data_IF_015660590013
#
_entry.id   IF_015660590013
#
_cell.length_a   1.000
_cell.length_b   1.000
_cell.length_c   1.000
_cell.angle_alpha   90.00
_cell.angle_beta   90.00
_cell.angle_gamma   90.00
#
_symmetry.space_group_name_H-M   'P 1'
#
loop_
_entity.id
_entity.type
_entity.pdbx_description
1 polymer ?
#
# COMPACT_ATOMS: atom_id res chain seq x y z
N UNK A 1 -18.22 4.67 21.82
CA UNK A 1 -18.22 3.95 19.80
C UNK A 1 -17.12 5.03 19.61
N UNK A 2 -15.60 4.44 18.94
CA UNK A 2 -15.66 4.84 18.68
C UNK A 2 -15.39 4.99 17.04
N UNK A 3 -15.62 6.72 16.11
CA UNK A 3 -16.52 6.37 14.86
C UNK A 3 -15.30 6.42 14.07
N UNK A 4 -15.38 5.71 13.41
CA UNK A 4 -14.20 4.97 12.15
C UNK A 4 -13.86 6.27 11.41
N UNK A 5 -12.75 6.57 11.24
CA UNK A 5 -13.01 8.21 10.04
C UNK A 5 -13.35 8.18 9.23
N UNK A 6 -14.29 8.97 8.21
CA UNK A 6 -14.99 8.29 7.35
C UNK A 6 -13.69 8.49 6.04
N UNK A 7 -13.37 7.50 5.03
CA UNK A 7 -12.70 7.38 4.27
C UNK A 7 -12.47 8.65 3.07
N UNK A 8 -12.01 8.47 2.52
CA UNK A 8 -11.91 9.87 1.33
C UNK A 8 -13.14 9.34 0.49
N UNK A 9 -13.78 10.48 -0.11
CA UNK A 9 -14.80 10.13 -1.27
C UNK A 9 -14.76 9.07 -2.51
N UNK A 10 -14.95 7.96 -2.39
CA UNK A 10 -14.58 6.96 -3.50
C UNK A 10 -14.58 7.96 -4.68
N UNK A 11 -15.64 8.87 -5.08
CA UNK A 11 -16.36 9.91 -6.15
C UNK A 11 -14.91 10.91 -6.22
N UNK A 12 -14.06 11.09 -5.60
CA UNK A 12 -13.14 12.53 -5.40
C UNK A 12 -11.99 11.26 -6.41
N UNK A 13 -11.72 10.48 -5.83
CA UNK A 13 -10.63 8.95 -6.66
C UNK A 13 -11.03 8.92 -8.20
N UNK A 14 -12.46 8.58 -8.19
CA UNK A 14 -13.21 8.17 -9.35
C UNK A 14 -13.08 9.03 -10.84
N UNK A 15 -12.78 10.79 -9.75
CA UNK A 15 -12.81 11.67 -10.87
C UNK A 15 -11.52 11.62 -11.46
N UNK A 16 -10.38 11.70 -10.69
CA UNK A 16 -9.14 12.08 -10.59
C UNK A 16 -8.43 10.92 -10.97
N UNK A 17 -9.01 9.38 -11.01
CA UNK A 17 -8.22 8.44 -10.73
C UNK A 17 -7.21 8.09 -12.59
N UNK A 18 -7.52 8.89 -13.55
CA UNK A 18 -6.40 8.99 -14.42
C UNK A 18 -5.70 10.25 -14.13
N UNK A 19 -5.61 11.16 -13.66
CA UNK A 19 -5.12 12.40 -13.53
C UNK A 19 -4.41 11.95 -12.24
N UNK A 20 -4.49 11.21 -11.54
CA UNK A 20 -3.66 10.74 -10.42
C UNK A 20 -2.56 9.59 -10.60
N UNK A 21 -3.11 8.52 -11.65
CA UNK A 21 -1.88 7.93 -12.08
C UNK A 21 -0.90 8.80 -13.35
N UNK A 22 -0.91 9.80 -13.82
CA UNK A 22 -0.30 10.69 -14.42
C UNK A 22 0.60 11.56 -13.38
N UNK A 23 0.22 12.26 -12.48
CA UNK A 23 0.52 13.11 -11.87
C UNK A 23 1.65 12.60 -10.89
N UNK A 24 1.01 10.97 -10.22
CA UNK A 24 2.18 10.46 -9.09
C UNK A 24 2.90 9.17 -9.86
N UNK A 25 3.31 9.50 -11.40
CA UNK A 25 4.11 8.84 -12.18
C UNK A 25 5.52 9.59 -11.91
N UNK A 26 5.73 10.75 -11.42
CA UNK A 26 7.00 11.12 -10.81
C UNK A 26 7.23 10.31 -9.66
N UNK A 27 6.40 9.73 -9.22
CA UNK A 27 7.20 8.91 -7.50
C UNK A 27 7.01 7.43 -8.10
N UNK A 28 7.37 6.74 -9.20
CA UNK A 28 7.31 5.92 -9.96
C UNK A 28 8.83 5.08 -9.61
N UNK A 29 9.64 5.69 -9.02
CA UNK A 29 11.17 5.51 -8.17
C UNK A 29 10.74 4.96 -7.05
N UNK A 30 9.99 5.88 -6.34
CA UNK A 30 9.93 5.33 -4.93
C UNK A 30 8.81 4.01 -4.90
N UNK A 31 8.22 3.75 -6.00
CA UNK A 31 7.09 2.50 -5.72
C UNK A 31 8.19 1.19 -6.45
N UNK A 32 9.27 1.73 -7.26
CA UNK A 32 10.13 0.51 -7.49
C UNK A 32 10.77 0.12 -6.07
N UNK A 33 11.54 1.08 -5.46
CA UNK A 33 12.33 0.90 -4.19
C UNK A 33 11.02 0.48 -2.99
N UNK A 34 10.30 0.57 -3.08
CA UNK A 34 9.28 -0.33 -2.31
C UNK A 34 8.93 -1.79 -2.36
N UNK A 35 9.63 -2.30 -3.96
CA UNK A 35 8.87 -3.26 -4.17
C UNK A 35 9.88 -4.04 -4.34
N UNK A 36 11.34 -3.35 -4.85
CA UNK A 36 12.53 -3.78 -4.48
C UNK A 36 12.71 -4.78 -3.55
N UNK A 37 12.48 -3.93 -2.15
CA UNK A 37 12.66 -4.25 -0.96
C UNK A 37 11.96 -5.17 -0.38
N UNK A 38 10.45 -5.77 -0.74
CA UNK A 38 10.14 -6.77 -0.96
C UNK A 38 11.26 -8.19 -1.06
N UNK A 39 11.45 -9.13 -0.69
CA UNK A 39 12.31 -10.12 -1.00
C UNK A 39 10.83 -11.52 -1.17
N UNK A 40 10.69 -11.14 -2.43
CA UNK A 40 10.22 -11.95 -2.97
C UNK A 40 10.59 -12.76 -4.02
N UNK A 41 10.10 -14.17 -4.40
CA UNK A 41 10.60 -15.46 -5.12
C UNK A 41 9.47 -15.62 -6.14
N UNK A 42 10.21 -16.05 -7.27
CA UNK A 42 9.47 -17.39 -8.37
C UNK A 42 8.66 -18.30 -7.40
N UNK A 43 7.15 -17.63 -7.37
CA UNK A 43 6.12 -18.72 -7.11
C UNK A 43 5.47 -18.24 -5.85
N UNK A 44 5.61 -17.29 -5.29
CA UNK A 44 5.23 -16.53 -4.54
C UNK A 44 4.19 -15.74 -4.44
N UNK A 45 3.34 -15.62 -3.79
CA UNK A 45 1.73 -15.08 -3.76
C UNK A 45 2.13 -13.42 -2.85
N UNK A 46 1.81 -12.14 -3.65
CA UNK A 46 1.93 -11.20 -2.69
C UNK A 46 0.59 -9.94 -2.98
N UNK A 47 0.15 -9.67 -1.72
CA UNK A 47 -1.04 -8.79 -1.82
C UNK A 47 -0.71 -6.98 -2.44
N UNK A 48 -1.20 -6.30 -2.84
CA UNK A 48 -1.12 -4.97 -3.13
C UNK A 48 -1.99 -4.56 -2.26
N UNK A 49 -2.16 -4.01 -1.00
CA UNK A 49 -3.69 -3.26 -0.66
C UNK A 49 -3.51 -1.98 -0.96
N UNK A 50 -4.57 -1.52 -1.39
CA UNK A 50 -4.75 -0.01 -2.02
C UNK A 50 -4.09 0.17 -3.22
N UNK A 51 -4.01 -0.73 -4.17
CA UNK A 51 -2.80 -0.65 -5.55
C UNK A 51 -3.81 -0.10 -6.37
N UNK A 52 -4.39 1.03 -5.98
CA UNK A 52 -5.01 2.11 -6.67
C UNK A 52 -4.85 1.47 -8.68
N UNK A 53 -4.39 2.03 -9.69
CA UNK A 53 -4.16 2.35 -10.72
C UNK A 53 -3.22 0.62 -11.54
N UNK A 54 -2.80 0.30 -10.13
CA UNK A 54 -1.91 -1.00 -10.51
C UNK A 54 -0.11 -0.50 -10.90
N UNK A 55 0.11 0.82 -10.26
CA UNK A 55 1.45 1.11 -10.30
C UNK A 55 2.56 -0.01 -10.17
N UNK A 56 2.64 -0.47 -9.14
CA UNK A 56 3.20 -1.71 -8.44
C UNK A 56 3.41 -2.54 -9.00
N UNK A 57 1.92 -3.22 -9.57
CA UNK A 57 1.70 -4.89 -10.38
C UNK A 57 2.91 -5.01 -11.26
N UNK A 58 3.40 -4.07 -12.46
CA UNK A 58 4.36 -4.86 -13.25
C UNK A 58 5.88 -5.19 -12.10
N UNK A 59 6.47 -4.75 -11.20
CA UNK A 59 7.14 -4.74 -10.80
C UNK A 59 6.92 -5.99 -9.35
N UNK A 60 6.04 -6.04 -9.12
CA UNK A 60 5.98 -7.59 -8.42
C UNK A 60 5.46 -8.64 -9.09
N UNK A 61 4.64 -8.58 -10.06
CA UNK A 61 4.52 -9.40 -11.23
C UNK A 61 5.98 -10.15 -11.56
N UNK A 62 6.78 -9.25 -12.41
CA UNK A 62 8.38 -9.43 -12.53
C UNK A 62 9.41 -10.32 -11.11
N UNK A 63 8.87 -10.17 -10.27
CA UNK A 63 9.65 -10.71 -9.16
C UNK A 63 9.14 -12.56 -8.97
N UNK A 64 7.84 -12.25 -8.76
CA UNK A 64 6.85 -13.65 -8.35
C UNK A 64 6.59 -14.55 -9.57
N UNK A 65 6.82 -14.33 -10.81
CA UNK A 65 6.66 -14.60 -12.07
C UNK A 65 7.74 -16.19 -12.37
N UNK A 66 7.24 -17.08 -13.04
CA UNK A 66 5.99 -17.46 -13.87
C UNK A 66 4.99 -17.87 -13.06
N UNK A 67 5.36 -18.61 -11.78
CA UNK A 67 5.06 -19.41 -10.99
C UNK A 67 3.58 -18.76 -10.29
N UNK A 68 4.48 -17.46 -9.82
CA UNK A 68 3.92 -16.80 -8.43
C UNK A 68 2.05 -15.82 -8.80
N UNK A 69 1.80 -15.13 -7.86
CA UNK A 69 0.62 -14.56 -8.41
C UNK A 69 0.58 -13.10 -7.21
N UNK A 70 -0.37 -12.31 -7.96
CA UNK A 70 0.02 -10.76 -7.83
C UNK A 70 -1.75 -10.53 -7.10
N UNK A 71 -2.00 -10.11 -5.74
CA UNK A 71 -3.05 -9.77 -5.55
C UNK A 71 -3.42 -8.39 -6.08
N UNK A 72 -3.89 -7.48 -6.02
CA UNK A 72 -4.27 -6.54 -6.20
C UNK A 72 -5.79 -6.16 -5.54
N UNK A 73 -5.67 -5.45 -4.01
CA UNK A 73 -7.06 -5.02 -4.12
C UNK A 73 -7.12 -3.66 -3.50
N UNK A 74 -8.46 -3.18 -4.31
CA UNK A 74 -8.74 -1.58 -4.07
C UNK A 74 -10.18 -1.42 -4.08
N UNK A 75 -10.72 -0.08 -3.55
CA UNK A 75 -12.08 0.44 -2.65
C UNK A 75 -12.57 0.81 -3.93
N UNK A 76 -11.98 1.77 -4.91
CA UNK A 76 -12.20 2.46 -5.74
C UNK A 76 -12.24 1.96 -7.32
N UNK A 77 -13.74 1.76 -7.99
CA UNK A 77 -13.63 0.85 -8.93
C UNK A 77 -13.01 1.53 -10.17
N UNK A 78 -13.54 2.39 -10.21
CA UNK A 78 -12.48 3.66 -11.59
C UNK A 78 -11.12 3.17 -11.16
N UNK A 79 -10.25 3.14 -9.88
CA UNK A 79 -8.45 3.04 -9.84
C UNK A 79 -8.60 1.28 -10.54
N UNK A 80 -10.01 0.31 -9.86
CA UNK A 80 -9.48 -1.04 -10.42
C UNK A 80 -9.77 -1.34 -11.86
N UNK A 81 -10.19 -0.47 -12.36
CA UNK A 81 -10.87 -0.30 -14.36
C UNK A 81 -9.85 -0.22 -14.86
N UNK A 82 -8.61 1.06 -14.51
CA UNK A 82 -7.29 1.22 -14.80
C UNK A 82 -6.61 0.44 -14.54
N UNK A 83 -6.49 -0.33 -13.61
CA UNK A 83 -5.44 -1.57 -13.30
C UNK A 83 -5.60 -2.36 -13.90
N UNK A 84 -6.56 -3.06 -14.23
CA UNK A 84 -7.89 -4.26 -15.37
C UNK A 84 -6.95 -3.85 -16.59
N UNK A 85 -7.40 -2.73 -17.25
CA UNK A 85 -7.17 -2.25 -18.84
C UNK A 85 -5.47 -2.75 -18.58
N UNK A 86 -5.11 -2.48 -18.06
CA UNK A 86 -3.29 -2.66 -18.13
C UNK A 86 -2.76 -4.08 -17.82
N UNK A 87 -3.53 -4.61 -17.10
CA UNK A 87 -3.64 -6.30 -16.58
C UNK A 87 -3.80 -6.92 -18.45
N UNK A 88 -5.22 -6.62 -18.50
CA UNK A 88 -5.64 -7.12 -20.00
C UNK A 88 -4.56 -6.84 -21.10
N UNK A 89 -3.93 -5.76 -21.51
CA UNK A 89 -3.63 -5.60 -22.86
C UNK A 89 -2.10 -5.88 -22.13
N UNK A 90 -1.77 -5.99 -21.21
CA UNK A 90 0.12 -6.74 -20.91
C UNK A 90 -0.35 -8.54 -21.02
N UNK A 91 -1.79 -8.72 -21.09
CA UNK A 91 -2.16 -10.54 -21.17
C UNK A 91 -1.16 -11.08 -19.55
N UNK A 92 -1.60 -10.31 -18.62
CA UNK A 92 -0.61 -10.94 -17.30
C UNK A 92 -2.05 -11.96 -16.86
N UNK A 93 -1.63 -13.07 -16.75
CA UNK A 93 -2.73 -14.46 -15.94
C UNK A 93 -2.14 -14.34 -14.66
N UNK A 94 -1.22 -14.02 -14.09
CA UNK A 94 -0.80 -14.43 -12.60
C UNK A 94 -1.30 -13.11 -12.14
N UNK A 95 -2.07 -12.43 -12.39
CA UNK A 95 -2.56 -11.25 -11.51
C UNK A 95 -4.05 -11.00 -11.81
N UNK A 96 -4.39 -10.96 -10.06
CA UNK A 96 -5.64 -10.46 -9.82
C UNK A 96 -6.37 -9.01 -9.04
N UNK A 97 -7.41 -8.84 -9.63
CA UNK A 97 -7.94 -7.25 -9.18
C UNK A 97 -9.07 -7.67 -8.52
N UNK A 98 -9.10 -7.47 -7.13
CA UNK A 98 -9.99 -7.24 -6.64
C UNK A 98 -10.73 -6.41 -5.87
N UNK A 99 -11.98 -5.71 -6.41
CA UNK A 99 -12.78 -4.67 -6.14
C UNK A 99 -13.16 -5.08 -4.60
N UNK A 100 -12.55 -4.13 -3.45
CA UNK A 100 -13.10 -4.24 -2.19
C UNK A 100 -12.22 -3.20 -1.18
N UNK A 101 -12.71 -3.41 0.30
CA UNK A 101 -12.03 -2.51 0.94
C UNK A 101 -11.25 -3.71 1.88
N UNK A 102 -9.73 -2.99 2.21
CA UNK A 102 -8.81 -3.55 3.25
C UNK A 102 -9.35 -4.32 4.20
N UNK A 103 -10.44 -3.92 4.88
CA UNK A 103 -11.37 -4.59 6.02
C UNK A 103 -12.30 -6.00 5.74
N UNK A 104 -12.50 -6.02 4.25
CA UNK A 104 -13.35 -7.13 4.00
C UNK A 104 -12.84 -8.21 2.67
N UNK A 105 -11.91 -7.95 1.82
CA UNK A 105 -11.03 -9.08 1.34
C UNK A 105 -10.68 -10.16 1.44
N UNK A 106 -10.76 -11.31 0.56
CA UNK A 106 -10.70 -12.43 1.09
C UNK A 106 -9.66 -13.21 -0.16
N UNK A 107 -8.44 -13.91 0.48
CA UNK A 107 -7.60 -14.44 -0.43
C UNK A 107 -8.08 -16.02 -0.76
N UNK A 108 -7.89 -16.34 -1.78
CA UNK A 108 -8.29 -17.55 -1.98
C UNK A 108 -7.28 -18.74 -0.99
N UNK A 109 -5.80 -18.44 -0.59
CA UNK A 109 -4.58 -19.18 0.48
C UNK A 109 -4.57 -18.15 1.09
N UNK A 110 -3.11 -18.18 1.73
CA UNK A 110 -2.42 -16.78 2.42
C UNK A 110 -1.78 -16.71 1.40
N UNK A 111 -1.34 -15.27 1.81
CA UNK A 111 0.08 -14.78 0.77
C UNK A 111 1.74 -15.16 1.57
N UNK A 112 2.41 -14.89 0.82
CA UNK A 112 3.83 -14.89 0.88
C UNK A 112 4.45 -13.09 1.57
N UNK A 113 3.95 -12.56 0.93
CA UNK A 113 3.84 -10.97 1.45
C UNK A 113 2.47 -10.01 1.21
N UNK A 114 2.81 -9.01 1.61
CA UNK A 114 2.06 -7.68 1.66
C UNK A 114 2.67 -6.22 0.83
N UNK A 115 2.31 -5.32 0.55
CA UNK A 115 2.79 -4.21 0.19
C UNK A 115 1.55 -3.55 0.52
N UNK A 116 2.08 -2.26 1.03
CA UNK A 116 1.25 -0.93 1.58
C UNK A 116 1.80 0.00 0.92
N UNK A 117 1.70 0.26 -0.44
CA UNK A 117 2.08 1.89 -1.04
C UNK A 117 1.22 2.75 -0.74
N UNK A 118 1.77 4.00 -0.56
CA UNK A 118 0.67 5.17 -0.07
C UNK A 118 -0.65 5.17 0.31
N UNK A 119 -0.61 4.51 1.06
CA UNK A 119 -2.24 3.98 1.67
C UNK A 119 -2.07 4.25 3.88
N UNK A 120 -2.00 5.09 3.41
CA UNK A 120 -1.87 5.83 5.03
C UNK A 120 -3.45 5.29 6.14
N UNK A 121 -4.14 5.46 5.23
CA UNK A 121 -5.68 5.26 6.08
C UNK A 121 -6.05 3.79 6.21
N UNK A 122 -5.45 3.03 5.47
CA UNK A 122 -5.43 1.73 5.60
C UNK A 122 -4.46 1.30 7.03
N UNK A 123 -3.45 1.89 6.90
CA UNK A 123 -2.51 1.67 7.72
C UNK A 123 -2.55 2.09 9.34
N UNK A 124 -3.54 3.17 9.22
CA UNK A 124 -3.96 3.34 10.41
C UNK A 124 -5.40 2.94 11.23
N UNK A 125 -5.56 1.63 10.33
CA UNK A 125 -6.73 1.06 10.36
C UNK A 125 -6.45 -0.05 11.01
N UNK A 126 -7.21 -0.18 12.30
CA UNK A 126 -6.87 -1.65 12.76
C UNK A 126 -7.68 -3.20 12.30
N UNK A 127 -8.99 -2.00 12.16
CA UNK A 127 -9.80 -3.41 11.30
C UNK A 127 -8.93 -3.99 9.62
N UNK A 128 -8.81 -3.13 9.39
CA UNK A 128 -8.02 -3.38 7.69
C UNK A 128 -7.17 -4.22 8.23
N UNK A 129 -5.83 -3.88 8.59
CA UNK A 129 -4.82 -4.58 9.46
C UNK A 129 -5.07 -6.03 10.13
N UNK A 130 -5.64 -5.94 10.95
CA UNK A 130 -6.56 -7.41 11.53
C UNK A 130 -6.78 -8.34 9.72
N UNK A 131 -7.86 -7.50 9.09
CA UNK A 131 -7.92 -8.63 7.64
C UNK A 131 -6.95 -9.09 7.11
N UNK A 132 -5.85 -8.15 6.56
CA UNK A 132 -5.07 -8.30 5.61
C UNK A 132 -3.79 -9.57 6.22
N UNK A 133 -3.59 -9.16 7.87
CA UNK A 133 -2.64 -10.08 8.60
C UNK A 133 -3.53 -11.38 8.61
N UNK A 134 -4.58 -11.57 8.96
CA UNK A 134 -5.46 -12.91 9.06
C UNK A 134 -5.08 -13.21 7.56
N UNK A 135 -4.97 -12.64 6.78
CA UNK A 135 -4.65 -13.64 5.12
C UNK A 135 -3.25 -13.54 4.86
N UNK A 136 -2.34 -13.50 5.99
CA UNK A 136 -0.66 -13.61 5.20
C UNK A 136 -0.62 -14.88 6.03
N UNK A 137 0.46 -15.38 5.37
CA UNK A 137 1.47 -16.67 6.21
C UNK A 137 2.03 -16.51 7.17
N UNK A 138 2.56 -17.12 8.78
CA UNK A 138 3.14 -16.30 9.58
C UNK A 138 4.60 -16.25 8.74
N UNK A 139 4.72 -15.08 9.56
CA UNK A 139 6.26 -14.72 8.37
C UNK A 139 6.79 -14.69 7.35
N UNK A 140 5.23 -13.84 6.95
CA UNK A 140 5.78 -13.28 5.60
C UNK A 140 6.14 -11.86 5.36
N UNK A 141 6.20 -11.62 4.80
CA UNK A 141 6.97 -10.08 4.06
C UNK A 141 6.20 -9.13 4.39
N UNK A 142 6.26 -7.93 4.70
CA UNK A 142 5.84 -6.67 5.02
C UNK A 142 6.48 -5.31 4.54
N UNK A 143 5.94 -5.08 3.48
CA UNK A 143 6.75 -3.66 3.43
C UNK A 143 5.59 -2.48 3.49
N UNK A 144 5.71 -1.49 3.62
CA UNK A 144 5.11 -0.29 3.82
C UNK A 144 6.15 0.86 3.23
N UNK A 145 5.61 1.68 2.56
CA UNK A 145 5.88 3.21 2.84
C UNK A 145 5.32 4.23 2.18
N UNK A 146 5.16 4.91 1.96
CA UNK A 146 4.70 6.66 1.83
C UNK A 146 5.27 8.05 2.67
N UNK A 147 4.48 9.22 2.51
CA UNK A 147 4.39 9.99 2.65
C UNK A 147 4.89 10.51 4.01
N UNK A 148 5.49 11.15 5.26
CA UNK A 148 5.19 11.65 6.60
C UNK A 148 5.75 12.86 6.30
N UNK A 149 5.18 13.27 7.76
CA UNK A 149 5.52 14.77 8.38
C UNK A 149 6.64 14.82 8.64
N UNK A 150 8.15 15.52 7.78
CA UNK A 150 9.04 15.63 7.71
C UNK A 150 9.21 16.35 8.90
N UNK A 151 10.99 16.59 9.72
CA UNK A 151 10.91 17.36 10.68
C UNK A 151 10.65 18.81 10.77
N UNK A 152 10.01 19.47 12.14
CA UNK A 152 9.11 20.42 11.98
C UNK A 152 10.08 21.80 11.80
N UNK A 153 11.36 21.52 11.73
CA UNK A 153 12.09 22.91 11.52
C UNK A 153 11.82 23.14 9.79
N UNK A 154 12.16 22.30 8.65
CA UNK A 154 12.02 22.07 7.69
C UNK A 154 10.57 22.39 7.33
N UNK A 155 9.84 23.69 7.40
CA UNK A 155 8.59 24.07 6.88
C UNK A 155 8.59 24.40 5.53
N UNK A 156 9.54 24.94 5.01
CA UNK A 156 9.57 24.74 3.29
C UNK A 156 8.69 22.93 2.91
N UNK A 157 9.55 22.36 3.01
CA UNK A 157 9.13 20.87 2.96
C UNK A 157 8.04 20.08 3.66
N UNK A 158 7.40 20.81 4.80
CA UNK A 158 6.33 20.39 5.45
C UNK A 158 5.12 20.94 4.61
N UNK A 159 5.49 22.38 4.30
CA UNK A 159 4.01 22.93 3.36
C UNK A 159 4.31 22.23 1.39
N UNK A 160 5.14 21.67 1.27
CA UNK A 160 5.14 20.82 0.23
C UNK A 160 4.72 19.68 0.14
N UNK A 161 4.32 19.03 1.21
CA UNK A 161 4.33 17.74 1.76
C UNK A 161 2.57 17.78 2.10
N UNK A 162 2.22 19.02 2.63
CA UNK A 162 0.62 18.95 3.17
C UNK A 162 0.45 19.62 1.37
N UNK A 163 0.84 20.12 0.55
CA UNK A 163 0.23 20.19 -0.92
C UNK A 163 -0.17 18.80 -1.80
N UNK A 164 1.10 18.60 -1.12
CA UNK A 164 0.58 17.71 -2.40
C UNK A 164 -0.36 16.14 -1.67
N UNK A 165 -0.31 15.97 -0.79
CA UNK A 165 -0.94 14.96 0.07
C UNK A 165 -2.70 15.27 0.25
N UNK A 166 -2.97 16.64 0.09
CA UNK A 166 -3.88 17.46 0.54
C UNK A 166 -5.09 16.86 -0.63
N UNK A 167 -5.01 16.71 -1.11
CA UNK A 167 -6.17 16.31 -2.31
C UNK A 167 -6.36 14.92 -2.26
N UNK A 168 -5.83 13.84 -1.59
CA UNK A 168 -5.82 12.37 -1.78
C UNK A 168 -6.08 11.73 0.26
N UNK A 169 -5.48 12.78 1.16
CA UNK A 169 -5.77 12.28 2.32
C UNK A 169 -6.18 13.34 3.34
N UNK A 170 -7.38 12.80 3.93
CA UNK A 170 -8.26 13.38 4.39
C UNK A 170 -7.75 13.66 5.79
N UNK A 171 -7.32 13.00 6.61
CA UNK A 171 -6.99 12.46 7.97
C UNK A 171 -5.22 12.24 7.75
N UNK A 172 -4.73 13.33 8.40
CA UNK A 172 -3.13 13.64 8.63
C UNK A 172 -3.07 12.99 10.15
N UNK A 173 -3.74 12.25 10.65
CA UNK A 173 -3.32 12.21 12.25
C UNK A 173 -2.51 10.43 12.39
N UNK A 174 -1.65 10.74 13.08
CA UNK A 174 -0.26 9.80 13.13
C UNK A 174 0.52 10.36 11.79
N UNK A 175 0.96 11.27 10.67
CA UNK A 175 1.20 11.12 9.55
C UNK A 175 2.73 11.69 9.95
N UNK A 176 3.09 11.77 11.17
CA UNK A 176 4.45 12.14 11.80
C UNK A 176 5.11 10.40 11.81
N UNK A 177 4.23 9.63 12.44
CA UNK A 177 4.96 7.83 12.02
C UNK A 177 3.98 7.00 11.50
N UNK A 178 3.56 6.75 10.72
CA UNK A 178 2.29 6.11 9.65
C UNK A 178 2.60 4.37 9.76
N UNK A 179 3.27 4.28 10.58
CA UNK A 179 3.87 2.57 10.88
C UNK A 179 3.48 2.41 12.13
N UNK A 180 3.08 3.33 12.83
CA UNK A 180 2.82 2.92 14.29
C UNK A 180 1.72 1.55 14.20
N UNK A 181 0.62 2.04 13.50
CA UNK A 181 -0.33 0.56 14.40
C UNK A 181 0.76 -0.95 13.58
N UNK A 182 1.36 -0.46 12.45
CA UNK A 182 1.71 -1.98 11.76
C UNK A 182 2.92 -2.40 12.85
N UNK A 183 3.19 -1.35 13.90
CA UNK A 183 4.32 -2.64 14.65
C UNK A 183 3.71 -3.39 15.86
N UNK A 184 2.52 -3.48 15.72
CA UNK A 184 1.63 -4.57 16.45
C UNK A 184 1.54 -6.17 15.54
N UNK A 185 1.56 -5.63 14.61
CA UNK A 185 1.71 -6.95 13.27
C UNK A 185 2.61 -7.50 12.93
N UNK A 186 3.68 -6.52 12.93
CA UNK A 186 4.82 -6.56 12.22
C UNK A 186 6.19 -6.85 13.42
N UNK A 187 6.67 -8.53 13.05
CA UNK A 187 8.06 -8.60 13.91
C UNK A 187 9.57 -7.56 13.14
N UNK A 188 10.57 -7.51 13.81
CA UNK A 188 11.56 -6.36 13.74
C UNK A 188 11.31 -5.89 11.99
N UNK A 189 10.15 -4.78 12.66
CA UNK A 189 10.26 -3.68 12.04
C UNK A 189 11.29 -2.52 11.48
N UNK A 190 11.92 -2.55 10.20
CA UNK A 190 13.10 -1.65 10.19
C UNK A 190 12.65 -0.36 9.32
N UNK A 191 12.65 0.23 10.07
CA UNK A 191 11.96 2.13 8.97
C UNK A 191 13.10 3.08 8.36
N UNK A 192 13.27 3.09 7.67
CA UNK A 192 14.32 3.99 7.00
C UNK A 192 13.48 5.31 6.67
N UNK A 193 13.99 6.68 6.77
CA UNK A 193 13.44 7.74 6.49
C UNK A 193 14.42 8.45 5.42
N UNK A 194 13.21 8.78 4.34
CA UNK A 194 14.03 9.12 3.36
C UNK A 194 13.78 10.48 2.65
N UNK A 195 13.83 11.12 1.28
CA UNK A 195 13.40 12.27 0.68
C UNK A 195 13.15 13.61 2.03
N UNK A 196 14.33 13.41 2.49
CA UNK A 196 14.79 14.81 4.14
C UNK A 196 13.99 14.31 5.09
N UNK A 197 13.40 13.16 5.47
CA UNK A 197 11.99 12.85 6.22
C UNK A 197 10.66 13.08 5.91
N UNK A 198 10.37 13.39 4.66
CA UNK A 198 9.19 13.44 4.14
C UNK A 198 8.59 12.20 3.76
N UNK A 199 9.51 11.14 3.42
CA UNK A 199 8.92 10.10 3.17
C UNK A 199 9.21 9.03 4.59
N UNK A 200 9.04 7.93 4.26
CA UNK A 200 9.03 6.31 5.04
C UNK A 200 9.20 4.78 4.19
N UNK A 201 10.16 3.96 4.16
CA UNK A 201 9.94 2.56 3.90
C UNK A 201 10.30 1.65 5.03
N UNK A 202 9.44 0.98 5.42
CA UNK A 202 9.24 0.26 6.85
C UNK A 202 9.05 -1.55 5.88
N UNK A 203 10.18 -2.12 6.89
CA UNK A 203 10.20 -3.63 6.09
C UNK A 203 10.36 -4.49 7.38
N UNK A 204 8.97 -5.58 7.23
CA UNK A 204 9.41 -6.64 8.38
C UNK A 204 9.15 -8.00 7.90
N UNK A 205 8.71 -8.77 9.32
CA UNK A 205 7.94 -9.92 8.86
C UNK A 205 6.36 -9.99 10.14
N UNK A 206 5.62 -10.76 9.02
CA UNK A 206 4.29 -10.41 9.77
C UNK A 206 4.16 -11.77 11.38
N UNK A 207 3.46 -10.78 12.16
CA UNK A 207 3.29 -12.20 13.20
C UNK A 207 2.62 -12.85 12.90
N UNK A 208 2.30 -14.17 14.14
CA UNK A 208 1.54 -15.47 14.43
C UNK A 208 0.83 -14.83 14.42
N UNK A 209 0.48 -13.68 15.78
CA UNK A 209 -0.70 -13.25 16.16
C UNK A 209 0.00 -11.48 16.47
N UNK A 210 -1.19 -10.70 16.69
CA UNK A 210 -0.96 -9.27 16.98
C UNK A 210 -0.28 -9.10 18.02
N UNK A 211 0.19 -8.10 18.36
CA UNK A 211 0.45 -7.56 19.85
C UNK A 211 -0.75 -6.34 20.23
N UNK A 212 -1.35 -6.95 21.28
CA UNK A 212 -2.72 -5.88 21.45
C UNK A 212 -2.68 -5.50 22.63
#
# INVERSE_FOLDING_TARGET
MATTPARAPLAAYARRAAEYAQDTRMFQYWRDELVRALPLRPGDTVVDVGCGSGLCLPGLRAKVSPTGHVVGVEEAPAMVELARAEVERKGWREVTLLTGTAERFSLPAPADAALFCAVHDVLMSRTALDNVFAQLRPGAWVVAGGGKWPPMWNVPLTALVAALHAPYVRDLTGFDRPWRVLEEYVDDLVVTEVAFGAGYRAVGRARSTPRR
#
